data_IF_105033811846
#
_entry.id   IF_105033811846
#
_cell.length_a   1.000
_cell.length_b   1.000
_cell.length_c   1.000
_cell.angle_alpha   90.00
_cell.angle_beta   90.00
_cell.angle_gamma   90.00
#
_symmetry.space_group_name_H-M   'P 1'
#
loop_
_entity.id
_entity.type
_entity.pdbx_description
1 polymer ?
#
# COMPACT_ATOMS: atom_id res chain seq x y z
N UNK A 1 -80.70 1.33 -31.98
CA UNK A 1 -79.32 1.44 -32.86
C UNK A 1 -78.32 2.20 -31.67
N UNK A 2 -77.62 0.88 -31.18
CA UNK A 2 -76.55 1.47 -30.09
C UNK A 2 -75.64 1.50 -30.45
N UNK A 3 -74.68 2.57 -29.96
CA UNK A 3 -73.91 3.67 -30.57
C UNK A 3 -72.49 2.99 -29.62
N UNK A 4 -71.83 2.15 -30.73
CA UNK A 4 -69.46 1.53 -30.27
C UNK A 4 -69.28 2.73 -29.62
N UNK A 5 -68.63 2.81 -28.18
CA UNK A 5 -67.94 3.88 -27.54
C UNK A 5 -66.46 3.39 -27.97
N UNK A 6 -66.06 4.40 -28.55
CA UNK A 6 -64.50 4.12 -29.39
C UNK A 6 -63.71 4.06 -27.35
N UNK A 7 -62.51 2.97 -27.55
CA UNK A 7 -62.07 2.20 -25.66
C UNK A 7 -60.94 3.65 -26.09
N UNK A 8 -60.55 3.92 -25.11
CA UNK A 8 -59.14 4.78 -25.00
C UNK A 8 -58.24 4.20 -25.25
N UNK A 9 -56.84 4.61 -25.55
CA UNK A 9 -55.71 4.41 -26.35
C UNK A 9 -54.68 4.41 -24.95
N UNK A 10 -55.04 3.41 -24.18
CA UNK A 10 -54.20 3.09 -22.48
C UNK A 10 -53.21 2.04 -23.26
N UNK A 11 -53.75 1.30 -24.01
CA UNK A 11 -52.44 -0.11 -24.55
C UNK A 11 -51.29 0.87 -25.05
N UNK A 12 -51.36 2.13 -26.35
CA UNK A 12 -50.14 2.68 -27.01
C UNK A 12 -49.52 2.72 -26.02
N UNK A 13 -49.68 3.63 -25.02
CA UNK A 13 -48.85 4.43 -24.09
C UNK A 13 -47.86 3.47 -23.68
N UNK A 14 -48.23 2.12 -23.22
CA UNK A 14 -47.76 1.31 -22.17
C UNK A 14 -46.83 0.32 -23.45
N UNK A 15 -47.47 0.38 -24.25
CA UNK A 15 -46.04 -0.49 -25.47
C UNK A 15 -45.32 0.50 -25.46
N UNK A 16 -45.47 2.06 -25.72
CA UNK A 16 -44.09 2.64 -25.80
C UNK A 16 -43.24 2.78 -24.92
N UNK A 17 -43.52 2.72 -23.22
CA UNK A 17 -42.58 2.65 -22.46
C UNK A 17 -42.11 1.10 -22.78
N UNK A 18 -43.00 0.24 -22.67
CA UNK A 18 -42.03 -0.65 -22.78
C UNK A 18 -41.20 -1.30 -24.28
N UNK A 19 -41.12 -0.80 -24.84
CA UNK A 19 -40.33 -0.86 -26.38
C UNK A 19 -39.42 0.03 -25.80
N UNK A 20 -39.44 1.15 -25.21
CA UNK A 20 -38.08 1.89 -24.35
C UNK A 20 -37.01 1.58 -23.89
N UNK A 21 -38.08 0.95 -22.64
CA UNK A 21 -37.02 0.23 -21.86
C UNK A 21 -36.16 -1.19 -22.44
N UNK A 22 -37.16 -1.96 -23.09
CA UNK A 22 -36.46 -2.94 -23.66
C UNK A 22 -35.26 -2.35 -24.62
N UNK A 23 -35.21 -1.14 -25.06
CA UNK A 23 -33.91 -0.91 -26.48
C UNK A 23 -32.95 -0.07 -25.14
N UNK A 24 -33.48 0.53 -24.24
CA UNK A 24 -32.59 0.36 -22.89
C UNK A 24 -31.59 -0.45 -22.61
N UNK A 25 -32.31 -1.49 -21.91
CA UNK A 25 -31.91 -2.86 -21.82
C UNK A 25 -30.84 -3.31 -22.85
N UNK A 26 -31.25 -3.63 -23.86
CA UNK A 26 -30.36 -3.94 -25.27
C UNK A 26 -29.41 -3.17 -25.18
N UNK A 27 -29.30 -2.02 -25.25
CA UNK A 27 -28.19 -1.10 -25.53
C UNK A 27 -27.41 -1.06 -23.93
N UNK A 28 -27.83 -1.18 -23.01
CA UNK A 28 -26.57 -1.80 -22.17
C UNK A 28 -26.06 -2.77 -22.01
N UNK A 29 -26.47 -3.74 -22.44
CA UNK A 29 -26.24 -5.28 -22.72
C UNK A 29 -25.34 -5.27 -23.83
N UNK A 30 -25.40 -4.68 -25.02
CA UNK A 30 -24.41 -4.39 -26.07
C UNK A 30 -23.32 -3.20 -26.27
N UNK A 31 -23.79 -2.56 -24.63
CA UNK A 31 -22.22 -1.73 -24.64
C UNK A 31 -21.66 -2.61 -24.17
N UNK A 32 -19.66 -2.24 -24.46
CA UNK A 32 -18.81 -2.90 -24.22
C UNK A 32 -19.06 -2.55 -22.43
N UNK A 33 -18.84 -3.21 -21.16
CA UNK A 33 -18.57 -2.84 -20.38
C UNK A 33 -17.04 -2.76 -20.69
N UNK A 34 -16.83 -1.38 -20.04
CA UNK A 34 -15.98 -0.81 -19.92
C UNK A 34 -15.50 -1.12 -18.68
N UNK A 35 -14.50 -2.46 -18.57
CA UNK A 35 -13.85 -2.75 -17.57
C UNK A 35 -13.36 -1.16 -17.29
N UNK A 36 -13.46 -0.40 -15.77
CA UNK A 36 -12.98 0.26 -15.17
C UNK A 36 -11.48 -0.09 -15.49
N UNK A 37 -10.87 0.31 -16.02
CA UNK A 37 -9.35 -0.09 -15.95
C UNK A 37 -8.95 1.06 -15.11
N UNK A 38 -9.45 0.88 -13.90
CA UNK A 38 -8.46 1.16 -12.84
C UNK A 38 -7.95 0.11 -11.50
N UNK A 39 -6.27 0.22 -11.91
CA UNK A 39 -5.53 -0.99 -11.27
C UNK A 39 -4.74 -1.46 -12.56
N UNK A 40 -3.58 -1.55 -12.33
CA UNK A 40 -2.85 -1.86 -13.49
C UNK A 40 -2.40 -3.41 -13.26
N UNK A 41 -2.28 -3.56 -13.97
CA UNK A 41 -1.91 -5.46 -13.89
C UNK A 41 -1.56 -6.23 -12.34
N UNK A 42 -1.78 -7.20 -12.24
CA UNK A 42 -1.00 -7.67 -11.08
C UNK A 42 0.14 -7.83 -10.74
N UNK A 43 0.78 -7.86 -12.05
CA UNK A 43 2.22 -8.10 -12.43
C UNK A 43 2.86 -6.22 -12.32
N UNK A 44 2.46 -5.34 -12.64
CA UNK A 44 2.34 -4.28 -12.06
C UNK A 44 2.10 -3.94 -10.40
N UNK A 45 1.41 -4.53 -9.51
CA UNK A 45 1.28 -4.21 -8.55
C UNK A 45 2.18 -5.29 -7.78
N UNK A 46 2.13 -6.32 -8.39
CA UNK A 46 3.70 -7.50 -7.61
C UNK A 46 5.34 -6.10 -8.05
N UNK A 47 5.13 -5.79 -8.95
CA UNK A 47 6.39 -5.01 -9.22
C UNK A 47 6.67 -3.87 -8.07
N UNK A 48 5.23 -3.07 -7.60
CA UNK A 48 5.33 -1.79 -6.90
C UNK A 48 5.66 -2.26 -5.36
N UNK A 49 4.85 -3.53 -5.61
CA UNK A 49 5.41 -3.76 -3.89
C UNK A 49 6.74 -4.61 -3.79
N UNK A 50 7.39 -4.45 -4.48
CA UNK A 50 8.79 -5.50 -4.23
C UNK A 50 9.60 -3.77 -4.61
N UNK A 51 9.15 -3.33 -5.17
CA UNK A 51 9.76 -1.62 -4.50
C UNK A 51 9.57 -0.56 -3.58
N UNK A 52 8.60 -0.99 -3.01
CA UNK A 52 8.33 -0.54 -1.39
C UNK A 52 10.11 -0.62 -0.72
N UNK A 53 10.60 -1.46 -0.42
CA UNK A 53 11.72 -1.08 0.50
C UNK A 53 12.47 -0.15 -0.25
N UNK A 54 12.69 0.08 -1.51
CA UNK A 54 13.96 1.41 -2.05
C UNK A 54 13.43 2.21 -1.48
N UNK A 55 12.04 2.91 -0.73
CA UNK A 55 11.76 4.33 -0.70
C UNK A 55 12.96 4.44 0.75
N UNK A 56 13.64 3.49 1.65
CA UNK A 56 14.22 3.74 2.90
C UNK A 56 15.54 4.46 1.75
N UNK A 57 15.95 4.24 0.66
CA UNK A 57 17.14 4.87 0.31
C UNK A 57 16.99 6.43 -0.70
N UNK A 58 15.37 6.88 -0.32
CA UNK A 58 15.24 8.27 -1.25
C UNK A 58 15.71 9.25 0.11
N UNK A 59 16.60 10.18 -0.72
CA UNK A 59 17.15 11.56 -0.29
C UNK A 59 16.48 12.08 0.71
N UNK A 60 14.79 12.06 0.73
CA UNK A 60 13.78 12.57 1.99
C UNK A 60 13.71 11.61 3.22
N UNK A 61 14.17 10.60 3.02
CA UNK A 61 14.36 9.68 4.35
C UNK A 61 15.89 9.01 4.30
N UNK A 62 17.19 9.66 3.24
CA UNK A 62 18.20 9.33 3.63
C UNK A 62 19.11 9.69 5.37
N UNK A 63 18.21 11.04 5.83
CA UNK A 63 18.73 11.42 7.35
C UNK A 63 17.71 10.51 8.63
N UNK A 64 16.67 9.90 7.81
CA UNK A 64 16.21 9.01 8.97
C UNK A 64 16.66 7.89 9.53
N UNK A 65 17.07 7.67 10.37
CA UNK A 65 17.47 6.54 11.45
C UNK A 65 16.95 5.95 12.41
N UNK A 66 16.57 5.05 12.82
CA UNK A 66 16.32 4.29 13.72
C UNK A 66 17.04 4.74 15.29
N UNK A 67 17.57 5.77 15.38
CA UNK A 67 18.60 5.82 16.75
C UNK A 67 19.98 4.61 16.94
N UNK A 68 20.51 4.98 15.72
CA UNK A 68 21.80 4.50 15.93
C UNK A 68 22.74 4.19 17.74
N UNK A 69 22.29 4.74 18.37
CA UNK A 69 23.09 4.86 19.63
C UNK A 69 22.18 3.94 20.54
N UNK A 70 21.22 3.89 20.30
CA UNK A 70 19.75 3.06 21.13
C UNK A 70 19.83 1.81 20.48
N UNK A 71 19.92 1.64 18.92
CA UNK A 71 20.51 0.34 18.48
C UNK A 71 21.49 -0.59 19.17
N UNK A 72 22.83 0.39 19.44
CA UNK A 72 23.82 -0.57 19.53
C UNK A 72 23.54 -1.32 20.94
N UNK A 73 23.28 0.18 22.25
CA UNK A 73 22.47 -0.80 23.39
C UNK A 73 21.68 -2.11 23.43
N UNK A 74 20.41 -1.62 22.21
CA UNK A 74 19.56 -3.18 22.24
C UNK A 74 20.15 -4.40 21.04
N UNK A 75 21.49 -4.15 20.79
CA UNK A 75 21.81 -5.68 20.39
C UNK A 75 22.89 -5.79 21.13
N UNK A 76 23.22 -5.30 22.16
CA UNK A 76 24.00 -5.71 23.33
C UNK A 76 23.36 -6.81 24.42
N UNK A 77 21.82 -6.21 24.34
CA UNK A 77 21.16 -7.02 24.87
C UNK A 77 20.73 -8.47 24.48
N UNK A 78 20.44 -9.00 25.01
CA UNK A 78 19.53 -10.66 24.76
C UNK A 78 18.42 -10.92 24.23
N UNK A 79 17.40 -9.62 23.60
CA UNK A 79 16.74 -9.24 23.24
C UNK A 79 16.33 -9.87 21.36
N UNK A 80 15.56 -10.45 21.19
CA UNK A 80 15.10 -10.59 19.69
C UNK A 80 15.01 -9.34 18.41
N UNK A 81 15.60 -9.91 17.65
CA UNK A 81 15.98 -8.60 16.14
C UNK A 81 14.48 -8.29 16.29
N UNK A 82 12.96 -8.76 16.59
CA UNK A 82 11.72 -8.33 16.31
C UNK A 82 11.51 -7.56 17.78
N UNK A 83 11.73 -8.15 18.60
CA UNK A 83 12.03 -6.84 20.31
C UNK A 83 12.73 -5.48 19.89
N UNK A 84 13.39 -5.68 19.12
CA UNK A 84 14.66 -4.63 18.83
C UNK A 84 13.88 -3.58 18.46
N UNK A 85 13.38 -4.07 17.16
CA UNK A 85 12.12 -3.35 16.00
C UNK A 85 11.68 -2.78 16.48
N UNK A 86 10.45 -3.32 17.50
CA UNK A 86 9.07 -2.98 18.09
C UNK A 86 9.64 -1.94 18.89
N UNK A 87 10.53 -1.96 19.76
CA UNK A 87 11.02 -1.00 20.72
C UNK A 87 11.90 0.32 20.32
N UNK A 88 12.35 0.31 18.79
CA UNK A 88 12.66 0.99 18.24
C UNK A 88 11.63 2.02 17.33
N UNK A 89 10.73 1.36 17.02
CA UNK A 89 9.24 2.17 16.40
C UNK A 89 8.84 2.62 17.72
N UNK A 90 9.50 3.81 17.73
CA UNK A 90 8.11 5.01 18.59
C UNK A 90 7.55 5.41 18.25
N UNK A 91 6.39 6.36 18.74
CA UNK A 91 5.90 7.27 18.21
C UNK A 91 6.30 8.28 17.64
N UNK A 92 7.23 8.42 18.09
CA UNK A 92 8.17 9.90 17.10
C UNK A 92 8.84 9.65 16.03
N UNK A 93 9.21 8.64 16.20
CA UNK A 93 9.50 8.01 14.72
C UNK A 93 8.76 7.63 13.39
N UNK A 94 7.73 7.31 14.26
CA UNK A 94 6.66 6.74 13.09
C UNK A 94 5.86 8.51 12.69
N UNK A 95 5.76 9.37 13.54
CA UNK A 95 5.41 10.59 13.57
C UNK A 95 6.60 11.08 12.37
N UNK A 96 7.81 11.38 12.75
CA UNK A 96 8.68 11.67 11.45
C UNK A 96 8.71 11.37 10.18
N UNK A 97 8.34 9.75 10.36
CA UNK A 97 8.14 8.83 9.43
C UNK A 97 6.85 9.37 8.42
N UNK A 98 5.97 9.91 9.01
CA UNK A 98 4.78 10.08 8.44
C UNK A 98 4.80 10.95 7.41
N UNK A 99 5.19 12.20 8.42
CA UNK A 99 5.61 13.64 7.78
C UNK A 99 6.25 13.70 6.95
N UNK A 100 7.26 13.16 6.67
CA UNK A 100 8.31 12.87 5.50
C UNK A 100 7.81 11.73 4.22
N UNK A 101 7.27 11.34 4.40
CA UNK A 101 6.21 10.75 3.72
C UNK A 101 4.96 11.23 2.84
N UNK A 102 4.60 11.80 3.56
CA UNK A 102 3.68 13.40 3.23
C UNK A 102 3.96 13.99 2.18
N UNK A 103 5.24 14.76 2.99
CA UNK A 103 6.46 15.73 1.67
C UNK A 103 6.95 15.21 0.44
N UNK A 104 6.93 13.60 0.26
CA UNK A 104 6.97 12.81 -0.64
C UNK A 104 6.03 12.81 -1.72
N UNK A 105 4.64 12.86 -0.98
CA UNK A 105 3.71 12.88 -1.87
C UNK A 105 3.60 13.74 -2.63
N UNK A 106 3.61 15.02 -1.80
CA UNK A 106 3.02 16.27 -2.17
C UNK A 106 4.25 16.83 -3.22
N UNK A 107 5.58 16.13 -2.87
CA UNK A 107 6.39 17.03 -4.04
C UNK A 107 6.55 16.09 -5.30
N UNK A 108 5.87 15.23 -5.39
CA UNK A 108 5.49 14.40 -6.91
C UNK A 108 4.04 14.62 -7.45
N UNK A 109 3.72 14.18 -8.59
CA UNK A 109 2.77 13.90 -9.40
C UNK A 109 1.88 12.98 -8.81
N UNK A 110 0.39 12.97 -8.56
CA UNK A 110 -0.29 11.53 -8.21
C UNK A 110 0.09 10.09 -8.64
N UNK A 111 0.70 10.20 -9.60
CA UNK A 111 0.63 8.94 -10.59
C UNK A 111 2.52 8.59 -10.84
N UNK A 112 2.88 9.12 -10.05
CA UNK A 112 4.57 8.82 -9.80
C UNK A 112 4.47 7.38 -9.03
N UNK A 113 5.32 6.78 -9.45
CA UNK A 113 5.67 5.30 -8.31
C UNK A 113 6.31 5.71 -7.17
N UNK A 114 6.22 7.49 -6.57
CA UNK A 114 7.12 7.66 -5.41
C UNK A 114 6.12 7.97 -4.56
N UNK A 115 4.88 8.67 -5.19
CA UNK A 115 3.71 8.96 -4.70
C UNK A 115 2.79 7.73 -4.12
N UNK A 116 2.79 7.22 -5.02
CA UNK A 116 1.96 5.92 -5.04
C UNK A 116 2.44 4.88 -3.66
N UNK A 117 3.82 5.07 -4.00
CA UNK A 117 4.20 3.95 -2.83
C UNK A 117 4.50 4.81 -1.52
N UNK A 118 4.89 5.89 -1.30
CA UNK A 118 4.28 6.62 -0.02
C UNK A 118 3.06 6.95 0.20
N UNK A 119 2.49 6.93 -0.42
CA UNK A 119 0.82 7.12 0.10
C UNK A 119 0.18 5.37 0.81
N UNK A 120 0.75 4.32 -0.13
CA UNK A 120 0.49 2.98 0.44
C UNK A 120 1.33 2.89 1.72
N UNK A 121 2.66 3.37 1.88
CA UNK A 121 3.48 3.17 2.99
C UNK A 121 2.62 4.08 4.07
N UNK A 122 2.57 5.09 4.42
CA UNK A 122 1.45 6.03 4.98
C UNK A 122 -0.33 5.16 5.36
N UNK A 123 -0.89 5.00 4.57
CA UNK A 123 -2.21 3.95 4.66
C UNK A 123 -1.68 2.74 5.86
N UNK A 124 -0.50 2.29 5.19
CA UNK A 124 -0.14 0.65 6.47
C UNK A 124 -0.42 1.19 7.54
N UNK A 125 0.84 2.54 7.97
CA UNK A 125 1.06 2.85 9.24
C UNK A 125 -0.28 3.69 9.79
N UNK A 126 -1.13 3.97 9.44
CA UNK A 126 -2.16 4.78 9.50
C UNK A 126 -3.47 3.57 10.23
N UNK A 127 -3.42 2.48 9.46
CA UNK A 127 -3.97 1.57 9.83
C UNK A 127 -3.53 0.16 10.60
N UNK A 128 -2.12 0.09 10.90
CA UNK A 128 -1.57 -0.65 11.88
C UNK A 128 -0.87 -0.24 12.90
N UNK A 129 -1.12 -1.99 14.25
CA UNK A 129 -0.98 -1.91 14.92
C UNK A 129 0.72 -2.18 15.12
N UNK A 130 1.74 -2.19 16.20
CA UNK A 130 2.39 -2.31 16.22
C UNK A 130 3.38 -3.70 16.07
N UNK A 131 2.03 -4.92 15.61
CA UNK A 131 2.99 -5.99 14.74
C UNK A 131 2.52 -5.45 13.52
N UNK A 132 1.50 -5.53 13.13
CA UNK A 132 1.54 -5.22 11.23
C UNK A 132 2.57 -4.38 10.99
N UNK A 133 3.26 -3.75 11.66
CA UNK A 133 4.53 -2.51 11.36
C UNK A 133 5.64 -3.43 10.87
N UNK A 134 5.59 -4.87 11.12
CA UNK A 134 6.89 -5.95 11.48
C UNK A 134 6.69 -5.92 9.62
N UNK A 135 5.01 -5.61 9.29
CA UNK A 135 5.04 -6.16 7.80
C UNK A 135 4.61 -5.36 6.66
N UNK A 136 5.54 -4.37 7.39
CA UNK A 136 5.95 -3.13 6.30
C UNK A 136 7.14 -3.13 5.97
N UNK A 137 7.58 -3.52 5.03
CA UNK A 137 9.15 -3.38 4.29
C UNK A 137 9.46 -2.55 4.12
N UNK A 138 9.28 -1.20 3.95
CA UNK A 138 9.57 0.09 4.47
C UNK A 138 10.39 0.20 5.82
N UNK A 139 9.74 0.20 6.76
CA UNK A 139 9.95 -0.04 8.31
C UNK A 139 11.52 -0.90 8.47
N UNK A 140 11.58 -2.54 7.77
CA UNK A 140 12.19 -3.25 7.94
C UNK A 140 13.86 -3.09 7.27
N UNK A 141 13.46 -2.41 5.66
CA UNK A 141 14.57 -1.42 5.21
C UNK A 141 15.13 -0.62 6.00
N UNK A 142 14.88 0.33 6.47
CA UNK A 142 15.14 1.50 7.51
C UNK A 142 15.64 1.01 8.56
N UNK A 143 15.59 -0.17 9.13
CA UNK A 143 15.59 -0.74 10.60
C UNK A 143 16.97 -1.49 9.99
N UNK A 144 17.68 -2.39 8.85
CA UNK A 144 18.93 -3.31 8.40
C UNK A 144 19.29 -1.52 8.24
N UNK A 145 18.91 -0.75 7.60
CA UNK A 145 20.38 0.22 6.47
C UNK A 145 20.91 0.83 8.27
N UNK A 146 19.77 1.27 9.18
CA UNK A 146 20.26 1.79 10.65
C UNK A 146 21.40 0.64 11.19
N UNK A 147 21.10 -0.78 11.68
CA UNK A 147 21.90 -1.73 11.90
C UNK A 147 23.08 -1.87 11.37
N UNK A 148 23.30 -1.58 9.45
CA UNK A 148 24.75 -2.01 8.89
C UNK A 148 25.22 -0.46 9.70
N UNK A 149 24.60 0.35 9.06
CA UNK A 149 25.66 1.68 9.46
C UNK A 149 26.12 1.61 11.29
N UNK A 150 25.39 0.91 11.37
CA UNK A 150 25.73 0.88 13.26
C UNK A 150 26.85 -0.33 13.23
N UNK A 151 26.94 -1.50 12.55
CA UNK A 151 27.79 -2.30 12.65
C UNK A 151 29.18 -1.74 11.64
N UNK A 152 29.03 -0.86 11.42
CA UNK A 152 30.27 0.05 10.53
C UNK A 152 30.36 -0.21 8.76
N UNK A 153 29.50 -1.07 8.52
CA UNK A 153 28.92 -1.19 6.98
C UNK A 153 27.64 -0.48 6.60
N UNK A 154 28.29 0.11 5.23
CA UNK A 154 26.89 0.64 4.18
C UNK A 154 25.71 -0.21 3.76
N UNK A 155 24.73 -0.45 3.87
CA UNK A 155 24.06 -1.22 3.09
C UNK A 155 23.56 -0.87 2.01
N UNK A 156 23.68 -1.18 0.72
CA UNK A 156 23.81 -0.43 -0.74
C UNK A 156 22.64 -1.07 -1.07
N UNK A 157 21.73 -0.04 -1.97
CA UNK A 157 20.34 -0.25 -2.61
C UNK A 157 20.19 -2.01 -3.48
N UNK A 158 21.29 -2.38 -3.96
CA UNK A 158 21.67 -3.44 -4.23
C UNK A 158 21.65 -4.91 -3.81
N UNK A 159 22.15 -4.98 -2.47
CA UNK A 159 22.19 -5.53 -1.60
C UNK A 159 20.96 -5.94 -0.47
N UNK A 160 20.11 -5.08 -0.44
CA UNK A 160 18.64 -4.68 0.45
C UNK A 160 18.36 -5.70 0.02
N UNK A 161 17.43 -6.47 -1.52
CA UNK A 161 17.19 -7.67 -1.02
C UNK A 161 17.10 -8.92 -0.81
N UNK A 162 18.56 -8.71 -0.78
CA UNK A 162 19.42 -9.91 0.01
C UNK A 162 19.19 -9.78 1.23
N UNK A 163 19.40 -8.92 2.05
CA UNK A 163 19.52 -8.75 3.47
C UNK A 163 17.81 -8.77 3.80
N UNK A 164 16.87 -8.20 3.29
CA UNK A 164 15.35 -8.75 3.45
C UNK A 164 15.24 -9.54 3.72
N UNK A 165 15.36 -10.78 2.76
CA UNK A 165 15.25 -12.18 2.31
C UNK A 165 15.90 -13.04 3.91
N UNK A 166 17.72 -12.50 4.23
CA UNK A 166 17.82 -13.16 5.25
C UNK A 166 17.42 -12.69 6.17
N UNK A 167 16.62 -11.52 6.98
CA UNK A 167 15.90 -10.89 7.32
C UNK A 167 14.58 -11.78 7.73
N UNK A 168 13.60 -11.62 6.88
CA UNK A 168 12.70 -12.77 6.63
C UNK A 168 12.86 -14.55 7.07
N UNK A 169 13.83 -14.88 6.74
CA UNK A 169 14.28 -16.06 7.19
C UNK A 169 14.74 -16.43 8.26
N UNK A 170 15.22 -15.63 9.06
CA UNK A 170 15.58 -15.79 10.30
C UNK A 170 14.95 -15.06 11.39
N UNK A 171 13.75 -14.36 11.05
CA UNK A 171 12.61 -13.92 11.91
C UNK A 171 11.43 -14.36 11.18
N UNK A 172 11.29 -15.47 10.56
CA UNK A 172 10.12 -16.20 9.75
C UNK A 172 9.39 -16.96 10.92
N UNK A 173 10.04 -17.56 11.77
CA UNK A 173 9.15 -18.61 12.77
C UNK A 173 8.13 -17.59 13.98
N UNK A 174 8.80 -16.29 14.13
CA UNK A 174 8.65 -15.48 15.01
C UNK A 174 7.62 -14.68 14.35
N UNK A 175 7.52 -14.31 12.86
CA UNK A 175 6.71 -13.61 12.52
C UNK A 175 5.29 -14.83 12.34
N UNK A 176 5.57 -15.59 12.20
CA UNK A 176 3.91 -16.51 11.63
C UNK A 176 3.67 -16.76 13.42
N UNK A 177 4.39 -16.57 14.22
CA UNK A 177 3.80 -16.92 15.88
C UNK A 177 3.07 -15.68 16.09
N UNK A 178 3.49 -14.46 15.41
CA UNK A 178 2.63 -12.99 16.04
C UNK A 178 1.72 -12.70 14.62
N UNK A 179 1.24 -13.68 13.56
CA UNK A 179 0.20 -13.39 12.46
C UNK A 179 -0.82 -14.43 12.62
#
# INVERSE_FOLDING_TARGET
>A
MAKKRKQKKTGMLKRQKEKRQKKMIRRHKAMPKKNSQQGGSPQQLEQLLNTLPTLAFEPELTDLNMGEEKLRTLLESEKTEIEIILELLTEEFIADLDQRLEQLESAHSEKSIKSVLAKATRHQIENSDKIPHLSNPVLIALFLKTRSAVEGEKLDLNSLPAAMEEFEKRNHDFIQELT
#
